data_IF_945881601900
#
_entry.id   IF_945881601900
#
_cell.length_a   1.000
_cell.length_b   1.000
_cell.length_c   1.000
_cell.angle_alpha   90.00
_cell.angle_beta   90.00
_cell.angle_gamma   90.00
#
_symmetry.space_group_name_H-M   'P 1'
#
loop_
_entity.id
_entity.type
_entity.pdbx_description
1 polymer ?
#
# COMPACT_ATOMS: atom_id res chain seq x y z
N UNK A 1 -35.62 -15.30 -5.11
CA UNK A 1 -34.73 -15.04 -6.98
C UNK A 1 -33.16 -15.47 -6.68
N UNK A 2 -32.73 -15.50 -7.87
CA UNK A 2 -31.49 -16.21 -7.96
C UNK A 2 -30.72 -14.63 -7.93
N UNK A 3 -29.36 -14.98 -6.58
CA UNK A 3 -29.03 -14.09 -6.04
C UNK A 3 -27.97 -13.48 -7.62
N UNK A 4 -27.99 -11.72 -7.69
CA UNK A 4 -27.24 -11.13 -8.82
C UNK A 4 -25.78 -11.63 -8.49
N UNK A 5 -25.70 -11.41 -7.99
CA UNK A 5 -23.59 -12.21 -7.64
C UNK A 5 -23.36 -14.10 -8.22
N UNK A 6 -23.77 -14.31 -7.80
CA UNK A 6 -24.28 -16.01 -8.14
C UNK A 6 -24.33 -15.64 -10.02
N UNK A 7 -25.42 -15.37 -9.81
CA UNK A 7 -25.86 -15.11 -11.89
C UNK A 7 -24.63 -14.96 -12.24
N UNK A 8 -23.81 -13.26 -12.38
CA UNK A 8 -23.28 -12.94 -12.72
C UNK A 8 -21.54 -13.69 -13.05
N UNK A 9 -21.47 -14.33 -11.87
CA UNK A 9 -20.52 -15.86 -12.06
C UNK A 9 -20.76 -16.60 -13.30
N UNK A 10 -22.10 -17.05 -12.90
CA UNK A 10 -22.50 -18.41 -13.59
C UNK A 10 -22.34 -18.03 -15.14
N UNK A 11 -23.03 -16.37 -15.39
CA UNK A 11 -22.80 -16.23 -16.87
C UNK A 11 -21.39 -14.80 -17.48
N UNK A 12 -20.62 -14.99 -16.58
CA UNK A 12 -18.87 -14.59 -17.06
C UNK A 12 -19.47 -13.35 -17.46
N UNK A 13 -20.74 -12.45 -16.43
CA UNK A 13 -20.57 -11.48 -16.85
C UNK A 13 -20.47 -10.05 -15.85
N UNK A 14 -20.12 -9.14 -16.58
CA UNK A 14 -19.54 -7.90 -15.47
C UNK A 14 -20.69 -7.39 -14.41
N UNK A 15 -20.15 -7.23 -13.25
CA UNK A 15 -20.90 -7.54 -11.94
C UNK A 15 -21.92 -6.54 -11.99
N UNK A 16 -23.25 -6.41 -11.65
CA UNK A 16 -24.70 -5.47 -11.76
C UNK A 16 -24.64 -4.58 -10.69
N UNK A 17 -23.08 -3.74 -10.83
CA UNK A 17 -23.00 -2.93 -9.24
C UNK A 17 -24.04 -2.08 -8.81
N UNK A 18 -24.68 -1.47 -9.93
CA UNK A 18 -26.29 -0.47 -9.23
C UNK A 18 -27.26 -1.51 -8.50
N UNK A 19 -27.03 -3.22 -8.59
CA UNK A 19 -28.49 -3.57 -8.01
C UNK A 19 -28.02 -4.43 -7.02
N UNK A 20 -26.70 -4.76 -6.67
CA UNK A 20 -26.15 -4.92 -5.51
C UNK A 20 -26.44 -4.11 -4.82
N UNK A 21 -27.15 -5.20 -3.11
CA UNK A 21 -26.94 -4.44 -1.69
C UNK A 21 -26.37 -5.29 -1.06
N UNK A 22 -25.92 -5.19 0.08
CA UNK A 22 -25.15 -5.66 1.38
C UNK A 22 -25.39 -6.96 1.42
N UNK A 23 -27.15 -7.68 1.48
CA UNK A 23 -27.27 -8.72 1.49
C UNK A 23 -27.02 -9.78 0.87
N UNK A 24 -26.85 -9.20 -0.30
CA UNK A 24 -26.18 -10.11 -1.23
C UNK A 24 -25.15 -10.60 -1.54
N UNK A 25 -24.03 -10.08 -0.91
CA UNK A 25 -22.79 -10.69 -0.52
C UNK A 25 -22.58 -12.12 0.03
N UNK A 26 -23.30 -11.99 1.26
CA UNK A 26 -22.58 -13.06 2.61
C UNK A 26 -23.85 -14.72 2.06
N UNK A 27 -24.52 -14.64 1.18
CA UNK A 27 -25.26 -15.87 0.68
C UNK A 27 -24.16 -16.20 -0.73
N UNK A 28 -24.39 -15.45 -1.64
CA UNK A 28 -23.19 -15.90 -2.45
C UNK A 28 -21.60 -16.30 -2.24
N UNK A 29 -20.86 -15.52 -1.15
CA UNK A 29 -19.68 -15.96 -1.22
C UNK A 29 -19.62 -17.17 0.04
N UNK A 30 -20.51 -17.79 0.54
CA UNK A 30 -20.79 -18.64 1.50
C UNK A 30 -21.12 -19.93 0.48
N UNK A 31 -21.67 -19.67 -0.55
CA UNK A 31 -22.00 -20.75 -1.43
C UNK A 31 -20.77 -21.23 -2.52
N UNK A 32 -20.02 -19.91 -2.90
CA UNK A 32 -18.91 -20.56 -3.51
C UNK A 32 -17.50 -21.18 -2.96
N UNK A 33 -17.54 -20.34 -1.47
CA UNK A 33 -16.72 -21.38 -0.82
C UNK A 33 -17.05 -22.89 -0.15
N UNK A 34 -18.03 -23.06 -0.29
CA UNK A 34 -18.75 -24.34 -0.02
C UNK A 34 -18.75 -25.20 -1.91
N UNK A 35 -18.74 -24.99 -2.77
CA UNK A 35 -18.41 -25.40 -3.59
C UNK A 35 -17.26 -25.35 -4.04
N UNK A 36 -15.73 -24.45 -3.53
CA UNK A 36 -14.36 -24.48 -3.63
C UNK A 36 -14.24 -25.99 -2.76
N UNK A 37 -14.56 -25.57 -1.77
CA UNK A 37 -14.44 -27.19 -0.45
C UNK A 37 -14.56 -28.62 -1.12
N UNK A 38 -15.72 -28.70 -1.53
CA UNK A 38 -16.20 -29.48 -2.20
C UNK A 38 -15.39 -30.29 -3.55
N UNK A 39 -15.06 -29.11 -4.62
CA UNK A 39 -14.41 -29.64 -5.14
C UNK A 39 -12.62 -29.85 -5.29
N UNK A 40 -12.27 -28.94 -4.32
CA UNK A 40 -11.04 -29.24 -4.09
C UNK A 40 -10.95 -30.83 -2.96
N UNK A 41 -11.81 -31.02 -2.17
CA UNK A 41 -11.72 -32.10 -1.55
C UNK A 41 -11.51 -33.50 -2.83
N UNK A 42 -12.32 -33.31 -4.31
CA UNK A 42 -12.73 -34.11 -5.49
C UNK A 42 -11.51 -34.40 -6.08
N UNK A 43 -10.67 -33.06 -6.06
CA UNK A 43 -9.43 -32.96 -6.87
C UNK A 43 -7.98 -33.67 -5.96
N UNK A 44 -8.43 -33.18 -4.51
CA UNK A 44 -7.81 -34.42 -3.70
C UNK A 44 -7.98 -35.67 -3.93
N UNK A 45 -9.15 -36.37 -3.84
CA UNK A 45 -9.21 -37.68 -3.68
C UNK A 45 -8.64 -38.12 -5.49
N UNK A 46 -8.93 -37.69 -6.27
CA UNK A 46 -8.21 -38.24 -7.82
C UNK A 46 -6.63 -37.87 -8.00
N UNK A 47 -5.81 -37.28 -7.50
CA UNK A 47 -4.72 -36.86 -7.30
C UNK A 47 -3.71 -37.71 -6.07
N UNK A 48 -4.96 -38.39 -5.22
CA UNK A 48 -4.02 -39.42 -4.71
C UNK A 48 -4.49 -40.69 -5.21
N UNK A 49 -5.17 -40.76 -5.94
CA UNK A 49 -4.75 -41.88 -6.52
C UNK A 49 -3.13 -42.71 -7.29
N UNK A 50 -2.41 -43.43 -6.47
CA UNK A 50 -1.00 -43.68 -7.37
C UNK A 50 -1.28 -43.92 -9.18
N UNK A 51 -2.39 -43.93 -9.69
CA UNK A 51 -2.87 -44.03 -11.02
C UNK A 51 -3.24 -42.47 -11.39
N UNK A 52 -2.91 -41.53 -10.99
CA UNK A 52 -3.93 -40.37 -11.41
C UNK A 52 -3.03 -40.01 -12.74
N UNK A 53 -3.43 -39.50 -13.87
CA UNK A 53 -2.72 -38.81 -14.81
C UNK A 53 -2.28 -37.79 -14.01
N UNK A 54 -1.10 -37.04 -14.03
CA UNK A 54 -0.48 -35.90 -13.71
C UNK A 54 -0.22 -35.28 -15.20
N UNK A 55 -1.33 -34.03 -15.37
CA UNK A 55 -0.99 -33.29 -16.69
C UNK A 55 -1.00 -32.34 -16.30
N UNK A 56 -0.84 -30.91 -17.23
CA UNK A 56 -1.40 -29.66 -16.96
C UNK A 56 -3.05 -29.35 -16.62
N UNK A 57 -3.16 -30.25 -17.53
CA UNK A 57 -5.01 -29.62 -17.12
C UNK A 57 -5.38 -30.66 -16.16
N UNK A 58 -4.98 -31.83 -15.65
CA UNK A 58 -5.50 -32.82 -14.61
C UNK A 58 -5.30 -31.76 -13.19
N UNK A 59 -4.03 -31.06 -13.22
CA UNK A 59 -3.66 -30.46 -11.83
C UNK A 59 -4.45 -28.58 -12.29
N UNK A 60 -3.24 -28.11 -13.29
CA UNK A 60 -3.17 -26.88 -12.90
C UNK A 60 -4.76 -26.32 -13.44
N UNK A 61 -5.30 -26.49 -14.73
CA UNK A 61 -6.52 -25.79 -15.32
C UNK A 61 -7.73 -26.30 -14.51
N UNK A 62 -7.56 -27.27 -13.68
CA UNK A 62 -8.78 -27.62 -12.43
C UNK A 62 -8.29 -26.95 -10.94
N UNK A 63 -7.47 -26.31 -10.89
CA UNK A 63 -7.24 -25.55 -9.77
C UNK A 63 -7.84 -24.09 -10.16
N UNK A 64 -7.86 -23.51 -11.39
CA UNK A 64 -8.09 -22.03 -12.14
C UNK A 64 -9.15 -22.22 -12.06
N UNK A 65 -9.68 -22.95 -12.49
CA UNK A 65 -11.50 -23.69 -12.31
C UNK A 65 -12.28 -23.34 -10.87
N UNK A 66 -11.93 -23.87 -10.19
CA UNK A 66 -12.36 -24.07 -8.80
C UNK A 66 -12.20 -22.62 -7.85
N UNK A 67 -10.60 -22.41 -8.20
CA UNK A 67 -10.27 -20.82 -7.50
C UNK A 67 -11.18 -19.70 -8.43
N UNK A 68 -11.58 -19.95 -9.18
CA UNK A 68 -12.19 -18.36 -10.40
C UNK A 68 -13.69 -17.53 -9.30
N UNK A 69 -14.56 -18.71 -9.45
CA UNK A 69 -15.89 -18.33 -8.26
C UNK A 69 -15.50 -17.26 -7.16
N UNK A 70 -14.79 -17.60 -6.09
CA UNK A 70 -14.56 -17.09 -4.85
C UNK A 70 -13.66 -16.07 -5.31
N UNK A 71 -12.09 -16.14 -5.75
CA UNK A 71 -11.65 -14.90 -6.67
C UNK A 71 -12.46 -13.90 -6.90
N UNK A 72 -13.88 -14.04 -7.84
CA UNK A 72 -13.94 -12.78 -8.43
C UNK A 72 -15.61 -12.34 -7.90
N UNK A 73 -15.88 -13.00 -6.73
CA UNK A 73 -16.82 -12.46 -5.94
C UNK A 73 -15.91 -11.77 -4.64
N UNK A 74 -14.65 -11.63 -4.48
CA UNK A 74 -13.94 -11.79 -3.23
C UNK A 74 -13.64 -9.86 -3.70
N UNK A 75 -12.94 -10.32 -4.79
CA UNK A 75 -12.79 -9.20 -6.27
C UNK A 75 -13.70 -8.32 -5.98
N UNK A 76 -14.96 -8.68 -5.69
CA UNK A 76 -16.48 -7.85 -5.90
C UNK A 76 -16.21 -7.00 -4.86
N UNK A 77 -16.17 -7.85 -3.52
CA UNK A 77 -16.43 -6.62 -2.15
C UNK A 77 -15.21 -5.86 -1.94
N UNK A 78 -14.03 -6.41 -2.25
CA UNK A 78 -12.70 -5.76 -1.66
C UNK A 78 -12.80 -4.08 -3.29
N UNK A 79 -12.98 -4.68 -3.92
CA UNK A 79 -13.50 -3.16 -4.97
C UNK A 79 -14.36 -2.15 -4.86
N UNK A 80 -15.77 -2.98 -3.54
CA UNK A 80 -17.05 -2.07 -3.35
C UNK A 80 -16.02 -1.02 -1.87
N UNK A 81 -15.32 -2.02 -1.29
CA UNK A 81 -15.13 -1.74 0.39
C UNK A 81 -13.96 0.03 0.18
N UNK A 82 -13.32 -0.46 -1.06
CA UNK A 82 -12.27 0.44 -1.89
C UNK A 82 -12.87 1.68 -2.36
N UNK A 83 -14.01 1.72 -3.24
CA UNK A 83 -14.90 2.86 -3.59
C UNK A 83 -16.12 3.10 -3.22
N UNK A 84 -16.89 2.36 -2.47
CA UNK A 84 -18.20 2.29 -2.24
C UNK A 84 -18.51 2.45 -0.75
N UNK A 85 -17.02 2.34 0.42
CA UNK A 85 -17.13 2.22 1.53
C UNK A 85 -18.20 2.72 2.82
N UNK A 86 -19.18 1.89 2.84
CA UNK A 86 -20.61 2.04 3.59
C UNK A 86 -20.42 1.04 4.69
N UNK A 87 -21.06 1.15 6.01
CA UNK A 87 -20.65 0.49 6.78
C UNK A 87 -21.04 -1.24 7.02
N UNK A 88 -21.84 -1.58 6.09
CA UNK A 88 -23.09 -1.93 6.08
C UNK A 88 -21.81 -3.40 5.03
N UNK A 89 -21.32 -2.89 4.53
CA UNK A 89 -20.35 -3.53 3.30
C UNK A 89 -19.06 -3.82 4.57
N UNK A 90 -18.68 -2.93 5.26
CA UNK A 90 -17.38 -3.40 5.90
C UNK A 90 -17.76 -4.27 7.21
N UNK A 91 -19.27 -4.30 7.54
CA UNK A 91 -19.71 -5.41 8.79
C UNK A 91 -19.65 -6.85 7.92
N UNK A 92 -20.23 -6.88 6.34
CA UNK A 92 -20.34 -8.00 5.96
C UNK A 92 -18.86 -8.52 5.71
N UNK A 93 -17.74 -7.64 4.83
CA UNK A 93 -16.47 -7.67 5.18
C UNK A 93 -15.63 -8.48 6.25
N UNK A 94 -15.40 -7.73 7.30
CA UNK A 94 -15.41 -8.29 8.23
C UNK A 94 -15.85 -9.29 8.90
N UNK A 95 -16.69 -9.78 8.41
CA UNK A 95 -17.44 -11.12 8.82
C UNK A 95 -17.09 -12.53 7.64
N UNK A 96 -17.25 -12.24 6.61
CA UNK A 96 -16.56 -13.09 5.83
C UNK A 96 -14.98 -13.83 5.29
N UNK A 97 -14.05 -12.34 5.54
CA UNK A 97 -12.76 -12.26 5.42
C UNK A 97 -12.10 -13.65 6.28
N UNK A 98 -12.17 -13.71 7.84
CA UNK A 98 -11.59 -15.38 8.43
C UNK A 98 -12.36 -16.64 7.64
N UNK A 99 -13.40 -16.34 7.23
CA UNK A 99 -14.19 -17.53 6.31
C UNK A 99 -13.60 -17.81 5.39
N UNK A 100 -13.03 -16.85 4.52
CA UNK A 100 -12.51 -16.55 3.06
C UNK A 100 -11.06 -17.36 3.21
N UNK A 101 -10.61 -16.49 4.13
CA UNK A 101 -8.98 -16.54 4.28
C UNK A 101 -8.47 -18.32 4.88
N UNK A 102 -9.62 -18.91 5.65
CA UNK A 102 -10.18 -20.09 5.70
C UNK A 102 -9.70 -20.85 4.78
N UNK A 103 -10.77 -20.88 3.56
CA UNK A 103 -11.13 -21.82 2.63
C UNK A 103 -9.46 -21.91 1.15
N UNK A 104 -8.99 -20.78 1.51
CA UNK A 104 -8.00 -20.15 0.44
C UNK A 104 -7.00 -20.52 1.21
N UNK A 105 -7.03 -20.62 2.20
CA UNK A 105 -5.25 -21.39 2.76
C UNK A 105 -5.41 -23.01 2.91
N UNK A 106 -6.67 -23.86 3.21
CA UNK A 106 -6.81 -24.86 3.42
C UNK A 106 -6.44 -25.75 1.66
N UNK A 107 -7.10 -24.59 0.40
CA UNK A 107 -6.01 -24.96 -0.81
C UNK A 107 -5.09 -24.65 -1.00
N UNK A 108 -4.68 -23.55 -0.31
CA UNK A 108 -2.88 -23.31 -0.42
C UNK A 108 -2.07 -24.27 0.08
N UNK A 109 -2.48 -25.21 1.34
CA UNK A 109 -1.95 -26.02 2.23
C UNK A 109 -2.28 -27.16 1.89
N UNK A 110 -2.86 -27.50 0.48
CA UNK A 110 -2.74 -28.94 0.23
C UNK A 110 -1.74 -29.97 -0.01
N UNK A 111 -1.18 -30.58 1.06
CA UNK A 111 -0.22 -31.42 0.47
C UNK A 111 -0.30 -32.50 -0.59
N UNK A 112 -1.49 -32.98 -0.94
CA UNK A 112 -1.64 -34.00 -2.39
C UNK A 112 -1.94 -33.03 -3.37
N UNK A 113 -2.33 -31.70 -3.46
CA UNK A 113 -2.00 -31.11 -4.93
C UNK A 113 -0.67 -30.58 -5.18
N UNK A 114 -0.15 -29.79 -3.84
CA UNK A 114 1.36 -29.44 -4.01
C UNK A 114 2.75 -30.78 -4.67
N UNK A 115 2.30 -31.85 -4.22
CA UNK A 115 3.10 -33.54 -4.29
C UNK A 115 2.18 -33.43 -6.07
N UNK A 116 1.57 -33.22 -6.38
CA UNK A 116 0.87 -33.42 -8.12
C UNK A 116 1.69 -32.14 -8.65
N UNK A 117 1.25 -31.34 -8.00
CA UNK A 117 2.28 -29.76 -8.88
C UNK A 117 3.99 -30.16 -8.86
N UNK A 118 4.38 -30.67 -7.95
CA UNK A 118 5.70 -31.25 -8.12
C UNK A 118 6.56 -32.48 -9.10
N UNK A 119 5.47 -33.41 -9.01
CA UNK A 119 5.23 -34.46 -9.92
C UNK A 119 5.43 -33.96 -11.62
N UNK A 120 4.31 -32.98 -11.91
CA UNK A 120 4.02 -32.13 -13.20
C UNK A 120 4.98 -31.55 -13.33
N UNK A 121 6.11 -30.54 -12.72
CA UNK A 121 7.17 -30.42 -12.91
C UNK A 121 8.42 -31.18 -13.12
N UNK A 122 8.27 -32.01 -12.43
CA UNK A 122 9.22 -33.10 -12.73
C UNK A 122 9.04 -34.08 -14.04
N UNK A 123 8.20 -34.01 -14.56
CA UNK A 123 7.78 -34.57 -15.63
C UNK A 123 8.56 -34.53 -17.04
N UNK A 124 8.53 -35.27 -17.61
CA UNK A 124 9.03 -34.83 -19.15
C UNK A 124 8.54 -34.24 -19.66
N UNK A 125 7.41 -33.78 -20.09
CA UNK A 125 6.13 -33.15 -20.55
C UNK A 125 6.21 -31.35 -20.10
N UNK A 126 7.02 -31.40 -18.84
CA UNK A 126 7.18 -29.66 -18.68
C UNK A 126 8.12 -28.82 -19.47
N UNK A 127 8.89 -29.32 -20.51
CA UNK A 127 9.58 -29.08 -21.20
C UNK A 127 8.44 -28.50 -22.38
N UNK A 128 7.35 -29.20 -22.53
CA UNK A 128 6.72 -29.31 -24.10
C UNK A 128 5.49 -27.97 -23.07
N UNK A 129 5.36 -27.05 -22.22
CA UNK A 129 4.19 -26.63 -21.42
C UNK A 129 4.38 -25.19 -22.25
N UNK A 130 3.28 -24.73 -23.04
CA UNK A 130 3.65 -22.97 -23.09
C UNK A 130 4.42 -22.50 -21.93
N UNK A 131 5.17 -21.19 -22.63
CA UNK A 131 5.78 -20.02 -22.37
C UNK A 131 4.90 -19.26 -20.66
N UNK A 132 3.13 -18.92 -20.57
CA UNK A 132 2.16 -19.05 -20.03
C UNK A 132 2.16 -19.58 -18.95
N UNK A 133 1.91 -20.71 -19.23
CA UNK A 133 2.04 -22.39 -18.43
C UNK A 133 2.99 -21.87 -17.09
N UNK A 134 4.55 -21.77 -17.55
CA UNK A 134 6.15 -21.88 -17.48
C UNK A 134 6.13 -20.55 -16.20
N UNK A 135 5.19 -19.42 -16.64
CA UNK A 135 5.58 -18.24 -15.66
C UNK A 135 4.21 -18.26 -14.79
N UNK A 136 3.32 -19.03 -14.80
CA UNK A 136 2.47 -19.02 -13.03
C UNK A 136 3.06 -19.90 -12.29
N UNK A 137 4.33 -20.87 -12.60
CA UNK A 137 5.03 -21.29 -12.13
C UNK A 137 6.08 -20.76 -11.07
N UNK A 138 6.42 -19.72 -11.53
CA UNK A 138 7.22 -18.77 -10.81
C UNK A 138 7.31 -18.87 -9.12
N UNK A 139 8.58 -19.79 -8.85
CA UNK A 139 8.79 -19.25 -7.10
C UNK A 139 9.41 -18.77 -6.06
N UNK A 140 9.79 -18.18 -5.91
CA UNK A 140 10.89 -17.66 -4.67
C UNK A 140 12.02 -18.53 -4.48
N UNK A 141 11.95 -19.53 -3.74
CA UNK A 141 12.95 -21.07 -3.53
C UNK A 141 14.04 -21.00 -4.52
N UNK A 142 13.94 -20.96 -5.76
CA UNK A 142 15.23 -20.90 -6.14
C UNK A 142 15.06 -19.72 -7.32
N UNK A 143 15.81 -18.73 -6.27
CA UNK A 143 15.74 -17.29 -7.13
C UNK A 143 17.07 -17.19 -8.53
N UNK A 144 17.64 -18.35 -8.88
CA UNK A 144 18.78 -17.85 -9.70
C UNK A 144 17.89 -18.65 -11.27
N UNK A 145 17.10 -19.62 -10.93
CA UNK A 145 16.12 -19.82 -11.84
C UNK A 145 14.67 -18.72 -12.42
N UNK A 146 14.44 -18.37 -11.44
CA UNK A 146 13.48 -17.02 -11.33
C UNK A 146 13.82 -16.06 -11.85
N UNK A 147 15.18 -15.44 -11.21
CA UNK A 147 15.75 -14.36 -12.26
C UNK A 147 16.09 -14.53 -13.59
N UNK A 148 16.55 -15.83 -13.88
CA UNK A 148 16.96 -15.90 -15.40
C UNK A 148 15.51 -15.89 -16.23
N UNK A 149 14.25 -16.46 -15.68
CA UNK A 149 12.89 -16.24 -16.37
C UNK A 149 12.44 -15.15 -16.70
N UNK A 150 12.69 -14.38 -15.29
CA UNK A 150 11.92 -13.09 -15.33
C UNK A 150 13.04 -12.17 -16.29
N UNK A 151 14.29 -12.30 -16.57
CA UNK A 151 14.70 -11.61 -17.20
C UNK A 151 14.06 -12.21 -18.66
N UNK A 152 14.38 -13.09 -19.14
CA UNK A 152 13.59 -13.61 -20.10
C UNK A 152 12.33 -12.90 -20.86
N UNK A 153 11.35 -12.51 -19.76
CA UNK A 153 10.18 -12.06 -19.77
C UNK A 153 10.68 -10.47 -20.08
N UNK A 154 11.74 -9.65 -19.19
CA UNK A 154 11.44 -8.82 -19.43
C UNK A 154 12.03 -8.32 -21.41
N UNK A 155 13.07 -9.34 -21.80
CA UNK A 155 13.59 -9.01 -23.31
C UNK A 155 12.31 -9.57 -24.18
N UNK A 156 11.32 -10.54 -23.60
CA UNK A 156 10.27 -11.15 -24.55
C UNK A 156 9.16 -9.61 -24.93
N UNK A 157 8.97 -8.95 -23.35
CA UNK A 157 8.01 -7.51 -23.33
C UNK A 157 8.81 -6.45 -24.44
N UNK A 158 10.38 -6.67 -24.75
CA UNK A 158 10.76 -5.54 -25.35
C UNK A 158 10.60 -5.55 -26.49
N UNK A 159 10.99 -6.91 -26.81
CA UNK A 159 10.41 -7.29 -28.44
C UNK A 159 8.99 -7.18 -28.62
N UNK A 160 7.51 -7.12 -27.60
CA UNK A 160 6.32 -7.05 -28.20
C UNK A 160 6.21 -5.33 -28.09
N UNK A 161 6.78 -4.57 -27.64
CA UNK A 161 7.08 -3.21 -28.02
C UNK A 161 7.56 -2.60 -28.87
N UNK A 162 7.79 -3.69 -29.80
CA UNK A 162 8.75 -3.28 -31.30
C UNK A 162 7.55 -4.00 -32.47
N UNK A 163 7.07 -4.24 -31.92
CA UNK A 163 5.19 -4.27 -32.83
C UNK A 163 5.01 -2.91 -33.47
N UNK A 164 4.63 -2.92 -34.73
CA UNK A 164 4.10 -1.52 -35.11
C UNK A 164 2.66 -1.12 -34.64
N UNK A 165 1.74 -2.31 -34.54
CA UNK A 165 0.52 -2.13 -33.47
C UNK A 165 0.57 -1.57 -32.61
N UNK A 166 1.10 -2.42 -31.81
CA UNK A 166 1.33 -1.65 -30.42
C UNK A 166 2.01 -0.59 -30.47
N UNK A 167 3.20 0.16 -30.95
CA UNK A 167 3.93 1.40 -31.03
C UNK A 167 2.87 2.47 -31.25
N UNK A 168 1.56 2.11 -31.90
CA UNK A 168 0.71 3.56 -31.56
C UNK A 168 -0.25 3.61 -31.03
N UNK A 169 -0.18 2.65 -29.77
CA UNK A 169 -0.96 2.74 -28.65
C UNK A 169 0.05 2.72 -27.45
N UNK A 170 -0.37 4.72 -27.19
CA UNK A 170 -0.05 4.79 -26.06
C UNK A 170 0.11 4.41 -24.64
N UNK A 171 -0.82 3.83 -24.30
CA UNK A 171 -1.41 3.57 -23.43
C UNK A 171 -0.78 2.20 -23.08
N UNK A 172 -0.89 1.08 -24.06
CA UNK A 172 0.06 -0.23 -24.43
C UNK A 172 1.52 -0.03 -24.11
N UNK A 173 1.78 0.83 -24.55
CA UNK A 173 3.28 1.11 -24.04
C UNK A 173 3.69 1.84 -22.75
N UNK A 174 2.60 2.30 -21.97
CA UNK A 174 2.72 2.52 -20.39
C UNK A 174 2.82 1.91 -20.17
N UNK A 175 1.86 0.72 -20.12
CA UNK A 175 1.89 -0.70 -19.56
C UNK A 175 2.49 -1.50 -19.12
N UNK A 176 3.53 -2.32 -20.68
CA UNK A 176 4.54 -2.88 -20.93
C UNK A 176 6.13 -2.15 -20.66
N UNK A 177 5.85 -0.91 -20.78
CA UNK A 177 6.89 -0.15 -19.84
C UNK A 177 6.97 -0.37 -18.21
N UNK A 178 5.71 0.22 -17.58
CA UNK A 178 5.66 -0.06 -15.94
C UNK A 178 5.76 -1.92 -15.80
N UNK A 179 5.31 -2.75 -16.91
CA UNK A 179 6.08 -4.20 -16.28
C UNK A 179 6.62 -4.56 -16.33
N UNK A 180 7.48 -4.23 -17.39
CA UNK A 180 8.71 -3.90 -17.40
C UNK A 180 9.49 -3.28 -16.19
N UNK A 181 9.57 -2.67 -15.77
CA UNK A 181 10.39 -1.70 -14.65
C UNK A 181 9.57 -2.88 -13.14
N UNK A 182 8.38 -2.98 -13.07
CA UNK A 182 8.45 -4.26 -11.87
C UNK A 182 8.97 -5.26 -12.16
N UNK A 183 9.53 -6.07 -13.27
CA UNK A 183 9.91 -7.49 -13.29
C UNK A 183 11.64 -6.59 -13.24
N UNK A 184 12.05 -5.79 -13.17
CA UNK A 184 13.52 -5.65 -13.54
C UNK A 184 14.02 -5.27 -11.65
N UNK A 185 12.84 -4.93 -11.18
CA UNK A 185 12.75 -4.94 -9.43
C UNK A 185 12.86 -5.60 -8.82
N UNK A 186 11.76 -7.17 -9.09
CA UNK A 186 11.74 -7.96 -8.99
C UNK A 186 13.09 -8.87 -8.59
N UNK A 187 13.56 -8.66 -10.50
CA UNK A 187 15.08 -9.20 -10.27
C UNK A 187 16.12 -8.83 -9.34
N UNK A 188 15.81 -7.68 -9.06
CA UNK A 188 16.71 -6.65 -8.16
C UNK A 188 16.74 -7.29 -6.69
N UNK A 189 15.32 -7.25 -5.79
CA UNK A 189 15.07 -8.12 -4.78
C UNK A 189 15.25 -9.58 -4.94
N UNK A 190 15.26 -10.47 -5.97
CA UNK A 190 15.36 -11.58 -5.32
C UNK A 190 16.93 -12.11 -5.48
N UNK A 191 17.94 -10.91 -6.11
CA UNK A 191 19.43 -11.33 -5.85
C UNK A 191 19.86 -10.91 -4.57
N UNK A 192 19.25 -10.34 -3.59
CA UNK A 192 19.52 -10.17 -1.93
C UNK A 192 19.78 -11.19 -1.17
N UNK A 193 21.10 -11.02 -1.17
CA UNK A 193 21.32 -12.50 -0.21
C UNK A 193 21.53 -11.94 0.95
N UNK A 194 21.31 -12.63 2.21
CA UNK A 194 21.80 -12.50 3.49
C UNK A 194 23.28 -11.94 3.95
N UNK A 195 24.22 -12.21 3.19
CA UNK A 195 25.45 -11.69 3.22
C UNK A 195 25.30 -10.24 2.61
N UNK A 196 24.58 -9.41 1.70
CA UNK A 196 24.30 -8.50 1.53
C UNK A 196 23.58 -7.50 1.78
N UNK A 197 22.66 -8.18 2.93
CA UNK A 197 22.16 -7.79 4.54
C UNK A 197 22.95 -7.33 6.36
N UNK A 198 24.21 -8.32 5.99
CA UNK A 198 24.62 -7.83 6.92
C UNK A 198 25.66 -6.54 6.24
N UNK A 199 26.19 -6.44 5.37
CA UNK A 199 26.67 -5.42 4.42
C UNK A 199 26.24 -3.86 5.18
N UNK A 200 25.12 -4.03 4.55
CA UNK A 200 24.08 -2.86 4.55
C UNK A 200 23.43 -2.60 6.25
N UNK A 201 23.73 -3.34 7.09
CA UNK A 201 23.49 -3.23 8.54
C UNK A 201 24.98 -2.80 9.23
N UNK A 202 26.01 -3.22 8.86
CA UNK A 202 26.82 -2.63 8.94
C UNK A 202 27.28 -1.07 8.39
N UNK A 203 27.35 -1.22 7.09
CA UNK A 203 27.71 0.08 6.71
C UNK A 203 26.53 1.18 7.12
N UNK A 204 25.09 1.09 6.87
CA UNK A 204 24.15 1.81 7.88
C UNK A 204 23.77 1.86 9.06
N UNK A 205 24.77 1.65 10.27
CA UNK A 205 25.17 2.01 11.23
C UNK A 205 24.97 3.36 11.52
N UNK A 206 23.95 3.86 12.39
CA UNK A 206 22.93 4.94 12.74
C UNK A 206 23.14 5.40 14.41
N UNK A 207 24.46 4.55 15.16
CA UNK A 207 24.11 4.56 16.97
C UNK A 207 24.92 5.34 16.55
N UNK A 208 26.40 6.07 15.90
CA UNK A 208 27.14 7.06 16.54
C UNK A 208 25.84 8.27 16.06
N UNK A 209 25.29 8.39 15.43
CA UNK A 209 24.05 9.51 15.11
C UNK A 209 23.65 10.29 16.41
N UNK A 210 23.13 9.47 17.10
CA UNK A 210 22.92 9.85 18.61
C UNK A 210 23.51 11.49 19.11
N UNK A 211 24.63 11.72 18.88
CA UNK A 211 25.25 12.93 19.75
C UNK A 211 24.79 14.04 18.61
N UNK A 212 24.55 13.76 17.08
CA UNK A 212 24.51 15.06 15.98
C UNK A 212 23.28 14.59 15.58
N UNK A 213 22.30 14.17 16.07
CA UNK A 213 20.90 13.69 15.70
C UNK A 213 20.16 14.99 15.15
N UNK A 214 19.96 15.79 16.87
CA UNK A 214 19.64 17.36 16.77
C UNK A 214 20.07 18.39 15.92
N UNK A 215 21.12 18.32 15.52
CA UNK A 215 21.49 19.24 14.37
C UNK A 215 21.26 19.29 12.90
N UNK A 216 20.40 17.92 12.73
CA UNK A 216 19.76 18.28 11.58
C UNK A 216 18.14 18.43 11.56
N UNK A 217 17.60 18.90 13.15
CA UNK A 217 16.42 18.89 13.00
C UNK A 217 16.05 20.25 11.93
N UNK A 218 17.06 21.82 12.03
CA UNK A 218 16.75 22.46 10.83
C UNK A 218 16.64 22.46 9.48
N UNK A 219 17.77 21.20 9.43
CA UNK A 219 17.77 21.01 7.87
C UNK A 219 16.25 19.99 7.59
N UNK A 220 16.24 19.60 8.53
CA UNK A 220 14.56 18.56 8.22
C UNK A 220 14.14 19.71 8.07
N UNK A 221 13.17 20.60 8.96
CA UNK A 221 12.34 21.01 9.15
C UNK A 221 12.36 22.44 7.54
N UNK A 222 13.65 22.95 7.65
CA UNK A 222 13.69 24.01 6.58
C UNK A 222 13.40 22.87 5.26
N UNK A 223 13.69 21.76 5.01
CA UNK A 223 13.42 20.45 3.80
C UNK A 223 12.05 20.24 3.39
N UNK A 224 11.55 19.83 4.61
CA UNK A 224 9.59 19.72 5.03
C UNK A 224 8.81 21.13 4.45
N UNK A 225 9.09 21.84 5.15
CA UNK A 225 8.78 23.51 4.56
C UNK A 225 8.72 23.84 3.22
N UNK A 226 10.30 23.04 2.40
CA UNK A 226 10.30 24.16 1.09
C UNK A 226 9.70 22.83 0.36
N UNK A 227 9.46 21.31 0.33
CA UNK A 227 8.93 20.37 -0.19
C UNK A 227 8.11 19.26 0.55
N UNK A 228 6.80 19.72 0.30
CA UNK A 228 5.65 18.95 0.99
C UNK A 228 5.76 17.35 0.52
N UNK A 229 6.50 16.75 -0.54
CA UNK A 229 6.70 15.90 -0.55
C UNK A 229 7.45 14.58 -0.02
N UNK A 230 8.19 15.34 0.53
CA UNK A 230 9.19 14.68 1.60
C UNK A 230 8.92 14.37 2.95
N UNK A 231 7.64 14.35 3.29
CA UNK A 231 6.69 14.06 4.47
C UNK A 231 6.87 12.05 4.32
N UNK A 232 6.70 11.96 3.15
CA UNK A 232 6.45 10.55 2.82
C UNK A 232 7.83 9.76 3.33
N UNK A 233 8.46 10.57 3.11
CA UNK A 233 10.38 9.98 3.15
C UNK A 233 10.99 10.57 4.90
N UNK A 234 9.77 10.68 5.52
CA UNK A 234 10.37 10.42 7.35
C UNK A 234 9.71 9.52 7.25
N UNK A 235 9.08 8.48 7.16
CA UNK A 235 8.78 7.19 7.81
C UNK A 235 10.14 6.30 7.70
N UNK A 236 10.55 6.79 6.67
CA UNK A 236 11.74 5.37 5.65
C UNK A 236 13.24 6.21 7.05
N UNK A 237 13.34 7.96 7.36
CA UNK A 237 14.14 8.12 8.23
C UNK A 237 13.96 7.84 9.70
N UNK A 238 12.50 7.36 10.41
CA UNK A 238 12.30 7.33 11.68
C UNK A 238 12.25 5.70 11.55
N UNK A 239 11.39 5.24 11.10
CA UNK A 239 12.44 3.37 10.65
C UNK A 239 14.09 3.60 10.86
N UNK A 240 14.35 4.19 10.18
CA UNK A 240 16.21 4.37 10.43
C UNK A 240 16.25 4.41 11.91
N UNK A 241 15.98 5.53 12.31
CA UNK A 241 16.54 6.51 14.12
C UNK A 241 16.19 5.39 14.93
N UNK A 242 14.79 4.34 14.41
CA UNK A 242 14.84 2.83 15.98
C UNK A 242 15.93 2.26 15.61
N UNK A 243 17.19 1.78 14.49
CA UNK A 243 18.11 0.88 15.07
C UNK A 243 19.32 1.71 15.33
N UNK A 244 19.26 2.99 15.72
CA UNK A 244 20.35 3.14 17.37
C UNK A 244 20.13 2.48 18.02
N UNK A 245 19.23 2.24 18.72
CA UNK A 245 18.91 1.40 20.02
C UNK A 245 19.43 -0.41 19.56
N UNK A 246 19.37 -0.60 18.53
CA UNK A 246 19.91 -1.94 18.45
C UNK A 246 21.48 -2.58 19.09
N UNK A 247 22.17 -2.31 18.67
CA UNK A 247 23.49 -2.12 19.27
C UNK A 247 23.58 -2.13 21.12
N UNK A 248 23.28 -1.21 21.45
CA UNK A 248 22.89 -0.95 22.87
C UNK A 248 22.25 -1.92 23.33
N UNK A 249 20.85 -2.14 23.12
CA UNK A 249 20.09 -2.92 23.90
C UNK A 249 20.63 -4.05 23.62
N UNK A 250 21.05 -4.45 22.60
CA UNK A 250 21.44 -6.42 22.63
C UNK A 250 22.46 -6.31 23.76
N UNK A 251 23.46 -5.45 23.86
CA UNK A 251 24.53 -5.49 24.84
C UNK A 251 23.73 -5.82 26.03
N UNK A 252 23.27 -5.02 26.68
CA UNK A 252 22.38 -4.72 27.72
C UNK A 252 22.20 -6.02 28.37
N UNK A 253 21.01 -6.68 27.03
CA UNK A 253 20.41 -7.97 26.79
C UNK A 253 21.39 -8.99 27.38
N UNK A 254 22.57 -9.13 26.89
CA UNK A 254 23.78 -10.05 26.39
C UNK A 254 24.09 -10.00 28.23
N UNK A 255 24.47 -8.80 28.88
CA UNK A 255 24.64 -8.93 29.98
C UNK A 255 23.90 -9.29 31.39
N UNK A 256 22.38 -9.84 31.07
CA UNK A 256 21.35 -10.40 31.70
C UNK A 256 21.41 -8.89 33.26
N UNK A 257 21.43 -7.82 32.63
CA UNK A 257 20.97 -6.57 33.28
C UNK A 257 19.67 -6.87 33.52
N UNK A 258 19.24 -6.20 34.97
CA UNK A 258 17.42 -5.97 34.94
C UNK A 258 16.40 -4.72 34.35
N UNK A 259 18.21 -4.01 33.93
CA UNK A 259 17.56 -2.76 33.55
C UNK A 259 17.82 -2.46 31.86
N UNK A 260 17.38 -3.26 31.42
CA UNK A 260 16.98 -3.23 30.10
C UNK A 260 15.50 -2.62 29.66
N UNK A 261 14.87 -3.01 30.72
CA UNK A 261 13.20 -3.01 30.15
C UNK A 261 12.95 -0.81 30.14
N UNK A 262 13.62 -0.67 31.65
CA UNK A 262 13.87 0.56 32.06
C UNK A 262 14.58 1.41 31.00
N UNK A 263 15.79 0.99 30.70
CA UNK A 263 17.08 1.48 29.67
C UNK A 263 16.09 2.00 28.07
N UNK A 264 15.78 0.91 27.75
CA UNK A 264 14.72 0.77 26.22
C UNK A 264 13.52 1.72 26.15
N UNK A 265 12.81 1.65 27.50
CA UNK A 265 11.63 2.61 27.63
C UNK A 265 12.16 3.88 27.46
N UNK A 266 13.08 4.43 28.09
CA UNK A 266 13.72 5.73 28.39
C UNK A 266 14.08 6.28 26.90
N UNK A 267 15.28 5.34 26.19
CA UNK A 267 15.43 5.73 25.17
C UNK A 267 15.15 5.49 24.15
N UNK A 268 14.02 4.77 23.87
CA UNK A 268 12.56 4.95 23.13
C UNK A 268 11.87 6.23 23.11
N UNK A 269 11.82 6.42 23.86
CA UNK A 269 10.91 7.87 24.55
C UNK A 269 11.44 9.13 23.77
N UNK A 270 12.76 8.87 23.78
CA UNK A 270 13.23 10.24 23.33
C UNK A 270 13.57 10.51 22.13
N UNK A 271 13.57 9.19 21.44
CA UNK A 271 13.32 8.99 19.98
C UNK A 271 12.11 9.28 19.30
N UNK A 272 11.00 9.02 20.32
CA UNK A 272 9.59 9.26 19.72
C UNK A 272 9.30 10.97 20.02
N UNK A 273 10.26 11.35 21.13
CA UNK A 273 10.37 13.14 21.63
C UNK A 273 10.61 13.66 20.17
N UNK A 274 11.72 13.08 19.84
CA UNK A 274 12.78 14.23 18.81
C UNK A 274 11.43 13.50 17.30
N UNK A 275 11.36 12.40 16.96
CA UNK A 275 9.83 12.41 15.86
C UNK A 275 9.15 13.31 16.37
N UNK A 276 8.33 13.66 17.28
CA UNK A 276 7.35 14.45 17.50
C UNK A 276 7.91 16.01 16.52
N UNK A 277 9.04 16.07 17.36
CA UNK A 277 9.56 17.41 17.45
C UNK A 277 9.91 17.84 15.73
N UNK A 278 10.23 16.61 15.19
CA UNK A 278 10.29 17.13 13.40
C UNK A 278 9.17 16.82 12.52
N UNK A 279 8.02 16.11 13.43
CA UNK A 279 6.51 16.69 12.51
C UNK A 279 5.72 17.92 13.08
N UNK A 280 6.14 18.44 14.05
CA UNK A 280 5.86 20.06 14.31
C UNK A 280 5.51 20.83 13.34
N UNK A 281 6.23 20.73 12.51
CA UNK A 281 6.58 21.47 11.83
C UNK A 281 5.52 21.55 10.05
N UNK A 282 4.80 19.88 10.09
CA UNK A 282 3.99 20.02 9.17
C UNK A 282 2.32 20.85 9.32
N UNK A 283 1.88 20.78 10.74
CA UNK A 283 0.80 21.57 11.21
C UNK A 283 0.80 22.68 11.20
N UNK A 284 2.17 23.42 11.71
CA UNK A 284 2.59 24.45 11.00
C UNK A 284 2.75 25.79 9.83
N UNK A 285 2.85 24.04 9.10
CA UNK A 285 2.93 24.62 7.76
C UNK A 285 2.13 24.66 7.24
N UNK A 286 0.82 23.86 7.22
CA UNK A 286 -0.18 23.95 6.42
C UNK A 286 -0.82 24.79 7.54
N UNK A 287 -0.88 25.03 8.70
CA UNK A 287 -2.07 26.50 8.73
C UNK A 287 -1.32 27.73 8.53
N UNK A 288 0.03 27.75 8.60
CA UNK A 288 0.31 28.78 7.32
C UNK A 288 -0.03 28.53 5.86
N UNK A 289 -0.17 28.16 5.53
CA UNK A 289 -0.73 27.91 3.81
C UNK A 289 -2.16 28.20 3.98
N UNK A 290 -3.08 27.40 5.11
CA UNK A 290 -4.33 28.11 5.01
C UNK A 290 -4.37 29.46 5.65
N UNK A 291 -3.67 30.33 6.26
CA UNK A 291 -4.18 31.58 6.68
C UNK A 291 -3.60 32.11 4.85
N UNK A 292 -2.74 31.84 4.29
CA UNK A 292 -2.06 32.71 2.87
C UNK A 292 -3.61 32.21 2.18
N UNK A 293 -4.39 31.12 2.02
CA UNK A 293 -5.39 30.91 1.26
C UNK A 293 -6.54 31.76 1.87
N UNK A 294 -7.20 31.93 3.27
CA UNK A 294 -7.99 32.75 3.51
C UNK A 294 -7.55 34.50 3.22
N UNK A 295 -6.19 34.74 3.20
CA UNK A 295 -5.77 35.83 2.89
C UNK A 295 -6.21 36.16 1.08
N UNK A 296 -5.63 35.62 0.44
CA UNK A 296 -6.16 35.38 -0.98
C UNK A 296 -7.43 34.96 -1.13
N UNK A 297 -8.15 34.50 -0.71
CA UNK A 297 -9.83 34.81 -0.74
C UNK A 297 -10.23 35.85 -0.58
N UNK A 298 -9.71 36.92 0.77
CA UNK A 298 -10.26 37.91 1.53
C UNK A 298 -10.28 39.13 0.56
N UNK A 299 -8.72 39.15 0.44
CA UNK A 299 -8.31 40.74 -0.40
C UNK A 299 -8.33 40.87 -1.50
N UNK A 300 -8.18 39.39 -2.06
CA UNK A 300 -7.25 39.64 -3.64
C UNK A 300 -8.19 38.45 -4.75
N UNK A 301 -9.22 37.75 -4.29
CA UNK A 301 -10.33 37.22 -5.10
C UNK A 301 -11.61 38.31 -5.06
N UNK A 302 -12.44 38.91 -6.60
CA UNK A 302 -13.30 38.97 -6.84
C UNK A 302 -14.63 38.54 -6.83
N UNK A 303 -15.69 38.58 -6.06
CA UNK A 303 -16.73 37.88 -6.59
C UNK A 303 -17.01 38.12 -8.23
N UNK A 304 -17.33 37.02 -8.40
CA UNK A 304 -17.88 36.89 -9.85
C UNK A 304 -19.40 37.34 -9.88
N UNK A 305 -20.09 38.55 -10.63
CA UNK A 305 -21.06 38.84 -10.61
C UNK A 305 -21.55 37.43 -11.46
N UNK A 306 -22.92 37.04 -11.78
CA UNK A 306 -24.16 36.52 -12.26
C UNK A 306 -24.26 36.53 -13.64
N UNK A 307 -23.99 37.72 -14.11
CA UNK A 307 -24.10 37.65 -15.35
C UNK A 307 -22.52 38.85 -16.04
N UNK A 308 -22.48 38.11 -17.19
CA UNK A 308 -20.81 38.34 -17.80
C UNK A 308 -20.64 38.62 -19.08
N UNK A 309 -20.25 39.82 -19.58
CA UNK A 309 -19.82 40.03 -21.19
C UNK A 309 -18.99 38.86 -21.79
N UNK A 310 -19.30 38.32 -22.62
CA UNK A 310 -18.05 37.00 -23.43
C UNK A 310 -16.63 37.57 -23.09
N UNK A 311 -17.13 39.39 -24.09
CA UNK A 311 -15.69 40.33 -23.80
C UNK A 311 -14.48 39.98 -22.47
N UNK A 312 -15.43 40.24 -21.41
CA UNK A 312 -14.88 40.62 -20.13
C UNK A 312 -14.95 39.68 -19.36
N UNK A 313 -14.95 37.69 -20.06
CA UNK A 313 -14.54 36.65 -19.56
C UNK A 313 -13.21 36.48 -18.39
N UNK A 314 -12.25 36.62 -19.40
CA UNK A 314 -11.36 37.05 -18.98
C UNK A 314 -10.81 37.52 -17.66
N UNK A 315 -11.02 38.62 -18.24
CA UNK A 315 -10.68 39.60 -17.05
C UNK A 315 -11.36 39.12 -15.04
N UNK A 316 -12.45 38.69 -15.99
CA UNK A 316 -13.12 38.50 -14.31
C UNK A 316 -13.24 36.61 -13.88
N UNK A 317 -12.47 35.62 -15.21
CA UNK A 317 -11.72 34.47 -14.80
C UNK A 317 -10.70 34.90 -13.57
N UNK A 318 -10.12 35.74 -13.54
CA UNK A 318 -9.00 35.81 -12.39
C UNK A 318 -7.39 34.64 -12.10
N UNK A 319 -7.55 34.06 -13.29
CA UNK A 319 -6.74 32.76 -13.94
C UNK A 319 -5.51 32.97 -12.73
N UNK A 320 -4.69 33.84 -12.47
CA UNK A 320 -3.27 34.07 -11.86
C UNK A 320 -3.77 33.76 -10.47
N UNK A 321 -4.83 34.43 -9.48
CA UNK A 321 -5.25 34.02 -8.25
C UNK A 321 -5.95 32.96 -7.95
N UNK A 322 -6.89 32.21 -8.76
CA UNK A 322 -7.08 30.66 -9.00
C UNK A 322 -5.92 30.15 -8.95
N UNK A 323 -5.08 30.42 -9.88
CA UNK A 323 -3.99 29.39 -9.91
C UNK A 323 -3.09 29.20 -8.72
N UNK A 324 -2.58 30.47 -8.57
CA UNK A 324 -2.23 30.61 -6.51
C UNK A 324 -2.70 29.73 -5.58
N UNK A 325 -4.00 29.69 -5.50
CA UNK A 325 -5.38 29.60 -4.48
C UNK A 325 -4.83 27.97 -4.88
N UNK A 326 -5.40 27.35 -6.40
CA UNK A 326 -5.16 25.84 -6.58
C UNK A 326 -3.75 24.87 -6.19
N UNK A 327 -2.85 26.04 -6.17
CA UNK A 327 -1.35 25.76 -6.01
C UNK A 327 -0.96 25.79 -4.67
N UNK A 328 -1.69 26.51 -3.27
CA UNK A 328 -1.74 26.61 -2.37
C UNK A 328 -2.54 25.28 -1.71
N UNK A 329 -3.58 24.76 -2.34
CA UNK A 329 -4.52 23.43 -1.69
C UNK A 329 -4.14 22.52 -2.21
N UNK A 330 -3.02 22.24 -3.41
CA UNK A 330 -2.21 21.04 -4.04
C UNK A 330 -1.04 21.07 -2.72
N UNK A 331 -0.51 21.91 -2.19
CA UNK A 331 0.43 21.56 -1.02
C UNK A 331 0.22 21.52 0.10
N UNK A 332 -1.37 21.78 0.45
CA UNK A 332 -1.50 21.16 1.50
C UNK A 332 -2.16 20.21 1.33
N UNK A 333 -2.81 19.61 0.53
CA UNK A 333 -2.71 17.95 -0.02
C UNK A 333 -2.04 17.18 0.35
N UNK A 334 -0.62 17.44 -0.38
CA UNK A 334 0.57 16.35 -0.41
C UNK A 334 0.85 16.38 1.39
N UNK A 335 0.81 17.43 2.28
CA UNK A 335 0.97 16.99 3.93
C UNK A 335 0.15 16.32 4.44
N UNK A 336 -1.14 16.14 4.09
CA UNK A 336 -2.01 15.33 4.20
C UNK A 336 -1.68 13.83 3.72
N UNK A 337 -1.81 13.77 2.19
CA UNK A 337 -1.75 12.37 1.82
C UNK A 337 0.03 12.52 2.26
N UNK A 338 1.07 12.79 2.31
CA UNK A 338 2.25 12.20 2.94
C UNK A 338 2.23 11.73 4.97
N UNK A 339 0.89 12.35 5.28
CA UNK A 339 0.86 12.01 6.74
C UNK A 339 -0.03 10.75 6.66
N UNK A 340 -1.21 10.69 5.77
CA UNK A 340 -2.35 9.49 5.53
C UNK A 340 -1.21 8.05 5.10
N UNK A 341 -0.16 8.41 4.22
CA UNK A 341 0.47 7.27 3.78
C UNK A 341 1.86 6.82 4.63
N UNK A 342 1.59 7.29 5.82
CA UNK A 342 2.93 6.84 7.18
C UNK A 342 1.86 6.12 7.76
N UNK A 343 2.52 4.45 7.99
CA UNK A 343 1.57 3.79 8.69
C UNK A 343 2.66 3.89 9.78
N UNK A 344 1.98 3.30 10.91
CA UNK A 344 1.69 3.31 12.41
C UNK A 344 3.75 2.62 12.42
N UNK A 345 4.92 3.07 13.44
CA UNK A 345 6.02 2.81 13.10
C UNK A 345 6.61 2.29 14.60
N UNK A 346 7.10 1.29 14.53
CA UNK A 346 7.84 1.11 15.84
C UNK A 346 9.23 1.46 15.92
N UNK A 347 9.41 2.54 16.80
CA UNK A 347 10.71 2.82 17.55
C UNK A 347 10.96 2.37 18.66
N UNK A 348 12.22 1.51 18.64
CA UNK A 348 12.71 0.62 19.64
C UNK A 348 11.21 -0.15 20.45
N UNK A 349 10.63 -0.07 21.17
CA UNK A 349 9.70 -0.92 21.97
C UNK A 349 8.02 0.04 22.14
N UNK A 350 8.19 1.69 21.49
CA UNK A 350 7.14 2.33 21.50
C UNK A 350 7.10 2.51 20.48
N UNK A 351 5.52 2.09 20.35
CA UNK A 351 4.90 2.55 18.71
C UNK A 351 4.35 3.84 18.62
N UNK A 352 4.36 4.62 17.69
CA UNK A 352 4.13 5.88 17.01
C UNK A 352 2.95 5.58 15.81
N UNK A 353 2.20 6.45 16.27
CA UNK A 353 1.21 6.80 15.05
C UNK A 353 1.27 8.19 14.74
N UNK A 354 1.94 8.03 13.12
CA UNK A 354 2.15 9.61 12.90
C UNK A 354 0.35 10.49 12.64
N UNK A 355 -0.92 9.95 12.90
CA UNK A 355 -2.28 10.22 12.35
C UNK A 355 -2.33 11.16 14.00
N UNK A 356 -2.23 10.61 15.11
CA UNK A 356 -2.45 11.04 16.59
C UNK A 356 -0.99 12.15 16.95
N UNK A 357 -0.22 12.11 16.10
CA UNK A 357 0.82 13.19 16.38
C UNK A 357 0.61 14.25 15.72
N UNK A 358 -0.45 14.04 14.31
CA UNK A 358 -0.67 15.25 13.58
C UNK A 358 -1.68 15.87 14.26
N UNK A 359 -2.88 15.60 14.75
CA UNK A 359 -3.81 15.61 15.78
C UNK A 359 -3.60 16.80 16.68
N UNK A 360 -2.66 16.00 17.62
CA UNK A 360 -2.28 16.83 18.19
C UNK A 360 -1.73 18.03 18.05
N UNK A 361 -0.47 18.17 17.40
CA UNK A 361 0.13 19.02 16.58
C UNK A 361 -1.06 20.50 15.92
N UNK A 362 -1.93 19.85 15.63
CA UNK A 362 -3.27 20.95 15.05
C UNK A 362 -3.77 21.37 16.19
N UNK A 363 -4.21 20.83 16.99
CA UNK A 363 -4.57 20.93 18.19
C UNK A 363 -3.68 21.60 18.89
N UNK A 364 -2.38 21.63 18.90
CA UNK A 364 -1.90 22.61 19.47
C UNK A 364 -1.29 24.20 18.69
N UNK A 365 -1.50 24.14 17.70
CA UNK A 365 -1.40 25.11 16.51
C UNK A 365 -3.12 26.06 16.71
N UNK A 366 -4.29 25.45 16.91
CA UNK A 366 -5.22 25.92 16.90
C UNK A 366 -5.33 26.32 18.35
N UNK A 367 -4.48 25.87 19.47
CA UNK A 367 -4.79 26.48 20.67
C UNK A 367 -3.70 28.00 20.45
N UNK A 368 -2.69 27.83 19.88
CA UNK A 368 -1.83 28.89 20.28
C UNK A 368 -2.31 30.06 19.45
N UNK A 369 -2.82 30.09 18.25
CA UNK A 369 -4.13 30.67 17.61
C UNK A 369 -5.09 31.71 18.18
N UNK A 370 -5.98 30.67 18.47
CA UNK A 370 -6.92 31.59 19.26
C UNK A 370 -6.60 32.20 20.59
N UNK A 371 -5.79 31.36 21.49
CA UNK A 371 -5.30 32.18 22.79
C UNK A 371 -5.13 34.06 22.36
N UNK A 372 -4.52 34.15 21.78
CA UNK A 372 -3.97 35.88 21.34
C UNK A 372 -5.91 36.51 21.37
N UNK A 373 -6.71 35.70 20.16
CA UNK A 373 -7.93 36.31 19.91
C UNK A 373 -8.83 35.93 21.08
N UNK A 374 -8.80 35.32 22.45
CA UNK A 374 -9.59 35.20 23.66
C UNK A 374 -8.88 36.28 24.27
N UNK A 375 -7.91 36.80 24.65
CA UNK A 375 -7.39 37.93 25.37
C UNK A 375 -7.61 39.09 24.91
N UNK A 376 -7.78 39.33 23.51
CA UNK A 376 -8.47 40.45 23.32
C UNK A 376 -9.86 40.72 23.47
N UNK A 377 -10.81 39.87 23.59
CA UNK A 377 -11.94 39.54 24.51
C UNK A 377 -12.04 40.24 25.42
N UNK A 378 -11.26 39.42 26.39
CA UNK A 378 -10.89 40.01 27.91
C UNK A 378 -10.74 41.31 28.21
N UNK A 379 -9.89 42.15 27.46
CA UNK A 379 -9.66 43.10 27.29
C UNK A 379 -10.25 44.16 26.78
N UNK A 380 -11.96 44.09 26.57
CA UNK A 380 -12.91 44.77 26.08
C UNK A 380 -13.92 45.37 26.63
N UNK A 381 -13.81 44.12 27.85
CA UNK A 381 -15.27 44.09 28.72
C UNK A 381 -14.73 44.91 30.05
#
# INVERSE_FOLDING_TARGET
MLNPLTRCVQEYALPPFAQLRPDDYAPALRTAMEELATDLEAIEEDLADPGADISWESVMDRLEIIDDPLDRLWGVVTHMSMVANVPELRTVQAELEPEVLAVQDKRAQSVVIYKAMVALRDSSDWNLLTPEQQVASLDYVNHVKAGRRIKRLIEALGHVEQFDQIDTSLQVKAFLSESRAYLTEMVRTVRVRPEVMGIIEAVSDLSYAWEIINDFMSILHTRVKRDPSCVILLRALFLKLASILDVPLTRIYQCKSSDVISVAEYYSGEIVDYVRRVMEIIPQSVFRILAGIIKLQTDHMKVIPVKIEANLLKNHAQLSERYRLARATNEVSKYTEGILAMKKTLLGILEVDPRQVLEEGLRKELVYRVRPMSLSFVDVL
#
